data_IF_730410541940
#
_entry.id   IF_730410541940
#
_cell.length_a   1.000
_cell.length_b   1.000
_cell.length_c   1.000
_cell.angle_alpha   90.00
_cell.angle_beta   90.00
_cell.angle_gamma   90.00
#
_symmetry.space_group_name_H-M   'P 1'
#
loop_
_entity.id
_entity.type
_entity.pdbx_description
1 polymer ?
#
# COMPACT_ATOMS: atom_id res chain seq x y z
N UNK A 1 -49.97 1.69 -36.33
CA UNK A 1 -50.48 2.40 -36.95
C UNK A 1 -50.96 3.33 -36.93
N UNK A 2 -49.84 4.45 -37.77
CA UNK A 2 -50.13 5.90 -38.53
C UNK A 2 -49.39 6.69 -37.89
N UNK A 3 -48.47 7.86 -38.28
CA UNK A 3 -48.04 8.29 -39.88
C UNK A 3 -47.77 9.16 -39.67
N UNK A 4 -46.83 9.84 -39.96
CA UNK A 4 -46.24 11.14 -41.15
C UNK A 4 -46.13 12.58 -40.02
N UNK A 5 -45.50 13.20 -40.30
CA UNK A 5 -44.81 13.84 -41.37
C UNK A 5 -43.31 14.62 -41.15
N UNK A 6 -42.00 14.92 -41.59
CA UNK A 6 -41.44 15.54 -42.79
C UNK A 6 -41.52 17.43 -42.28
N UNK A 7 -40.99 18.19 -42.31
CA UNK A 7 -40.22 18.66 -43.83
C UNK A 7 -38.34 18.99 -43.60
N UNK A 8 -37.94 18.69 -44.69
CA UNK A 8 -36.29 19.17 -44.85
C UNK A 8 -36.09 20.30 -45.68
N UNK A 9 -35.02 20.79 -45.38
CA UNK A 9 -34.59 21.64 -46.85
C UNK A 9 -33.80 22.99 -46.42
N UNK A 10 -32.33 23.09 -47.16
CA UNK A 10 -31.61 22.73 -47.84
C UNK A 10 -30.30 23.83 -47.75
N UNK A 11 -29.25 23.15 -48.29
CA UNK A 11 -27.95 23.35 -48.50
C UNK A 11 -27.23 24.71 -49.63
N UNK A 12 -26.60 25.55 -49.44
CA UNK A 12 -26.05 26.19 -50.24
C UNK A 12 -24.78 26.62 -49.76
N UNK A 13 -23.30 26.06 -51.00
CA UNK A 13 -21.89 26.37 -50.48
C UNK A 13 -21.72 27.82 -50.96
N UNK A 14 -20.54 28.64 -50.89
CA UNK A 14 -19.90 29.64 -51.44
C UNK A 14 -18.62 30.10 -51.26
N UNK A 15 -17.29 30.00 -51.78
CA UNK A 15 -16.24 30.12 -52.21
C UNK A 15 -16.34 31.54 -52.66
N UNK A 16 -15.27 32.40 -51.71
CA UNK A 16 -14.48 33.43 -52.66
C UNK A 16 -13.19 33.74 -51.94
N UNK A 17 -12.55 33.09 -53.05
CA UNK A 17 -11.19 33.99 -52.76
C UNK A 17 -11.06 35.32 -53.09
N UNK A 18 -10.16 36.80 -52.27
CA UNK A 18 -9.26 37.25 -53.01
C UNK A 18 -8.20 38.28 -52.10
N UNK A 19 -7.64 38.32 -51.76
CA UNK A 19 -6.39 39.87 -51.83
C UNK A 19 -6.36 40.26 -50.34
N UNK A 20 -4.37 40.56 -50.40
CA UNK A 20 -3.75 41.27 -49.16
C UNK A 20 -3.71 42.83 -49.36
N UNK A 21 -3.54 42.86 -47.87
CA UNK A 21 -3.20 44.48 -47.46
C UNK A 21 -2.50 44.07 -46.13
N UNK A 22 -1.39 44.28 -45.92
CA UNK A 22 -0.72 44.30 -44.94
C UNK A 22 -0.50 45.78 -44.50
N UNK A 23 -0.35 45.69 -43.14
CA UNK A 23 0.04 46.99 -42.64
C UNK A 23 1.09 46.15 -41.50
N UNK A 24 2.80 46.91 -41.66
CA UNK A 24 3.86 46.35 -40.22
C UNK A 24 3.43 47.02 -38.99
N UNK A 25 3.23 46.30 -38.26
CA UNK A 25 3.96 46.93 -36.86
C UNK A 25 4.63 46.08 -35.90
N UNK A 26 5.54 46.78 -35.70
CA UNK A 26 6.62 46.56 -34.89
C UNK A 26 6.23 46.56 -33.15
N UNK A 27 5.93 45.75 -32.53
CA UNK A 27 6.05 45.27 -31.19
C UNK A 27 7.86 44.88 -30.23
N UNK A 28 7.91 46.05 -29.27
CA UNK A 28 9.25 45.61 -28.82
C UNK A 28 9.47 44.18 -27.97
N UNK A 29 10.41 43.77 -27.81
CA UNK A 29 11.02 42.20 -27.46
C UNK A 29 10.89 42.69 -25.70
N UNK A 30 10.36 42.28 -25.06
CA UNK A 30 10.39 41.99 -23.65
C UNK A 30 11.26 40.72 -23.25
N UNK A 31 12.91 41.08 -22.95
CA UNK A 31 13.07 39.95 -22.32
C UNK A 31 12.87 39.55 -20.99
N UNK A 32 12.29 38.70 -20.55
CA UNK A 32 11.81 38.33 -19.43
C UNK A 32 13.07 37.08 -19.34
N UNK A 33 13.89 37.44 -18.18
CA UNK A 33 15.16 35.90 -17.68
C UNK A 33 14.10 35.51 -16.61
N UNK A 34 14.11 34.22 -17.11
CA UNK A 34 12.97 33.11 -15.75
C UNK A 34 14.39 32.66 -15.22
N UNK A 35 14.54 32.67 -14.11
CA UNK A 35 15.27 32.09 -13.02
C UNK A 35 14.56 30.88 -13.25
N UNK A 36 15.46 29.56 -13.49
CA UNK A 36 15.29 28.40 -13.20
C UNK A 36 15.60 27.75 -11.96
N UNK A 37 15.07 27.74 -11.26
CA UNK A 37 14.91 27.39 -9.84
C UNK A 37 15.36 25.38 -9.69
N UNK A 38 16.10 24.75 -9.35
CA UNK A 38 16.37 23.74 -9.20
C UNK A 38 15.63 22.44 -9.85
N UNK A 39 15.39 22.04 -10.47
CA UNK A 39 14.82 20.88 -11.19
C UNK A 39 15.27 19.74 -9.98
N UNK A 40 14.61 19.13 -8.84
CA UNK A 40 14.86 17.77 -8.49
C UNK A 40 14.87 16.71 -9.81
N UNK A 41 15.99 16.06 -9.92
CA UNK A 41 16.36 15.50 -10.81
C UNK A 41 15.78 13.97 -10.26
N UNK A 42 15.02 12.88 -11.41
CA UNK A 42 14.61 11.92 -10.90
C UNK A 42 15.45 11.11 -12.17
N UNK A 43 16.03 10.01 -11.02
CA UNK A 43 16.68 9.62 -12.50
C UNK A 43 15.92 8.00 -12.67
N UNK A 44 15.64 8.11 -13.97
CA UNK A 44 14.41 6.97 -14.43
C UNK A 44 16.19 5.35 -14.77
N UNK A 45 16.01 4.76 -13.82
CA UNK A 45 17.31 3.45 -14.55
C UNK A 45 16.07 3.25 -15.27
N UNK A 46 16.63 2.67 -16.78
CA UNK A 46 16.02 1.84 -18.07
C UNK A 46 16.48 0.84 -17.80
N UNK A 47 15.73 -0.18 -17.13
CA UNK A 47 15.72 -1.77 -17.76
C UNK A 47 14.96 -2.03 -19.17
N UNK A 48 15.66 -3.04 -19.43
CA UNK A 48 15.58 -3.76 -20.64
C UNK A 48 14.39 -5.16 -20.15
N UNK A 49 13.36 -4.94 -20.99
CA UNK A 49 11.68 -5.94 -20.98
C UNK A 49 11.60 -7.06 -21.34
N UNK A 50 12.39 -7.61 -21.38
CA UNK A 50 12.77 -9.32 -21.78
C UNK A 50 13.64 -9.58 -20.95
N UNK A 51 13.01 -10.91 -20.37
CA UNK A 51 13.12 -11.95 -19.36
C UNK A 51 13.66 -12.04 -17.75
N UNK A 52 12.99 -10.78 -17.41
CA UNK A 52 12.64 -10.94 -15.73
C UNK A 52 11.69 -11.80 -15.30
N UNK A 53 11.54 -12.69 -14.47
CA UNK A 53 10.47 -13.20 -14.02
C UNK A 53 9.35 -11.91 -13.39
N UNK A 54 7.98 -12.06 -13.53
CA UNK A 54 7.11 -11.04 -12.77
C UNK A 54 7.52 -10.65 -11.71
N UNK A 55 7.61 -9.67 -11.45
CA UNK A 55 7.62 -8.76 -10.08
C UNK A 55 6.27 -8.69 -9.33
N UNK A 56 6.21 -10.24 -8.20
CA UNK A 56 5.02 -10.35 -8.09
C UNK A 56 4.96 -10.27 -6.55
N UNK A 57 3.08 -9.80 -6.11
CA UNK A 57 2.98 -10.05 -5.01
C UNK A 57 2.58 -11.35 -4.76
N UNK A 58 3.34 -12.11 -3.70
CA UNK A 58 2.46 -13.31 -3.23
C UNK A 58 1.74 -12.89 -1.81
N UNK A 59 0.81 -13.18 -1.69
CA UNK A 59 -0.08 -13.48 -0.76
C UNK A 59 -0.35 -15.15 0.00
N UNK A 60 -0.59 -15.19 1.05
CA UNK A 60 -1.22 -16.08 1.74
C UNK A 60 -2.30 -15.88 2.80
N UNK A 61 -3.42 -16.71 2.87
CA UNK A 61 -4.91 -16.62 3.19
C UNK A 61 -5.32 -15.52 2.51
N UNK A 62 -6.34 -14.72 3.05
CA UNK A 62 -7.64 -13.71 2.02
C UNK A 62 -7.74 -12.74 3.59
N UNK A 63 -7.82 -11.63 2.76
CA UNK A 63 -7.61 -10.47 3.85
C UNK A 63 -9.11 -10.01 4.64
N UNK A 64 -10.08 -10.67 3.79
CA UNK A 64 -11.78 -10.71 4.23
C UNK A 64 -11.59 -11.98 5.13
N UNK A 65 -10.80 -12.66 4.65
CA UNK A 65 -10.91 -13.81 5.96
C UNK A 65 -10.20 -14.45 7.27
N UNK A 66 -9.23 -12.88 7.26
CA UNK A 66 -8.46 -12.69 8.31
C UNK A 66 -9.15 -11.93 9.05
N UNK A 67 -10.08 -10.80 8.32
CA UNK A 67 -10.87 -9.53 9.20
C UNK A 67 -11.88 -10.20 10.13
N UNK A 68 -12.53 -11.69 9.37
CA UNK A 68 -13.38 -11.86 9.64
C UNK A 68 -13.51 -13.33 10.53
N UNK A 69 -12.56 -13.60 11.35
CA UNK A 69 -12.25 -14.59 12.18
C UNK A 69 -10.92 -15.90 11.79
N UNK A 70 -10.54 -15.71 10.48
CA UNK A 70 -9.81 -17.07 9.83
C UNK A 70 -8.47 -16.71 10.55
N UNK A 71 -7.73 -16.51 11.80
CA UNK A 71 -6.59 -16.57 12.43
C UNK A 71 -5.50 -17.79 12.53
N UNK A 72 -6.19 -19.06 12.63
CA UNK A 72 -5.21 -20.21 12.50
C UNK A 72 -4.34 -19.69 11.30
N UNK A 73 -2.83 -20.33 11.64
CA UNK A 73 -1.53 -20.01 11.16
C UNK A 73 -2.18 -21.57 10.15
N UNK A 74 -1.62 -21.60 9.05
CA UNK A 74 -1.45 -22.44 8.08
C UNK A 74 -0.04 -22.84 7.46
N UNK A 75 0.41 -21.76 7.05
CA UNK A 75 1.33 -21.29 6.13
C UNK A 75 3.02 -21.31 6.66
N UNK A 76 3.81 -21.92 6.95
CA UNK A 76 5.05 -22.35 7.65
C UNK A 76 5.75 -20.68 7.36
N UNK A 77 6.44 -20.17 7.72
CA UNK A 77 7.45 -19.02 7.30
C UNK A 77 8.89 -19.14 6.52
N UNK A 78 9.14 -20.70 6.70
CA UNK A 78 10.06 -20.83 5.61
C UNK A 78 9.72 -21.04 4.49
N UNK A 79 8.53 -21.39 4.24
CA UNK A 79 7.78 -21.62 2.55
C UNK A 79 7.71 -20.11 2.18
N UNK A 80 6.87 -18.86 3.12
CA UNK A 80 7.01 -17.83 2.88
C UNK A 80 8.13 -17.45 2.18
N UNK A 81 9.58 -17.52 2.98
CA UNK A 81 10.06 -17.07 2.87
C UNK A 81 10.88 -17.18 1.26
N UNK A 82 10.37 -18.33 0.49
CA UNK A 82 10.39 -18.54 -0.91
C UNK A 82 9.92 -17.65 -1.88
N UNK A 83 9.12 -16.92 -1.53
CA UNK A 83 8.06 -16.25 -2.11
C UNK A 83 8.41 -14.74 -1.97
N UNK A 84 9.30 -14.18 -1.00
CA UNK A 84 9.61 -12.83 -0.83
C UNK A 84 10.55 -12.72 0.78
N UNK A 85 10.90 -11.81 0.32
CA UNK A 85 12.26 -10.82 1.17
C UNK A 85 11.70 -9.36 1.87
N UNK A 86 10.83 -9.11 1.60
CA UNK A 86 10.02 -7.63 2.38
C UNK A 86 8.32 -8.38 2.28
N UNK A 87 7.70 -7.69 3.67
CA UNK A 87 6.42 -7.81 3.45
C UNK A 87 5.87 -7.40 5.14
N UNK A 88 4.47 -7.75 4.91
CA UNK A 88 3.85 -7.48 6.34
C UNK A 88 2.59 -8.88 6.24
N UNK A 89 2.16 -8.79 7.81
CA UNK A 89 1.27 -9.90 8.01
C UNK A 89 1.03 -9.85 9.26
N UNK A 90 -0.13 -10.97 9.68
CA UNK A 90 -0.16 -11.16 10.80
C UNK A 90 0.15 -13.03 11.21
N UNK A 91 0.60 -13.21 12.65
CA UNK A 91 0.85 -14.25 12.45
C UNK A 91 -0.28 -15.42 13.12
N UNK A 92 0.07 -16.55 13.38
CA UNK A 92 -0.72 -17.74 14.08
C UNK A 92 -1.80 -17.15 15.20
N UNK A 93 -3.24 -17.29 15.02
CA UNK A 93 -3.80 -17.13 16.23
C UNK A 93 -3.84 -15.54 16.60
N UNK A 94 -3.47 -14.11 15.37
CA UNK A 94 -3.16 -12.59 15.64
C UNK A 94 -2.01 -12.45 16.64
N UNK A 95 -2.01 -13.14 17.23
CA UNK A 95 -0.24 -12.73 18.13
C UNK A 95 0.34 -11.94 17.82
N UNK A 96 -0.41 -10.68 17.70
CA UNK A 96 1.26 -9.41 17.30
C UNK A 96 0.90 -9.21 15.39
N UNK A 97 2.15 -8.59 15.19
CA UNK A 97 2.06 -8.19 13.79
C UNK A 97 3.18 -8.74 13.47
N UNK A 98 3.32 -9.02 11.47
CA UNK A 98 4.78 -9.96 11.41
C UNK A 98 5.23 -8.59 10.17
N UNK A 99 6.13 -8.89 10.42
CA UNK A 99 7.36 -7.53 9.74
C UNK A 99 8.40 -8.84 8.91
N UNK A 100 8.55 -8.79 7.50
CA UNK A 100 9.16 -9.65 7.08
C UNK A 100 9.83 -8.25 6.37
N UNK A 101 11.18 -8.69 6.61
CA UNK A 101 12.56 -7.32 5.86
C UNK A 101 13.81 -8.23 6.21
N UNK A 102 14.38 -7.78 5.01
CA UNK A 102 15.42 -8.44 4.25
C UNK A 102 15.90 -9.89 4.43
N UNK A 103 14.62 -10.38 4.28
CA UNK A 103 14.42 -12.00 4.44
C UNK A 103 14.69 -12.41 5.27
N UNK A 104 14.58 -11.73 6.72
CA UNK A 104 14.09 -12.20 8.03
C UNK A 104 12.49 -11.96 8.30
N UNK A 105 12.33 -12.70 9.40
CA UNK A 105 10.74 -12.51 9.81
C UNK A 105 10.65 -12.04 11.74
N UNK A 106 10.16 -10.75 11.84
CA UNK A 106 9.91 -10.26 12.94
C UNK A 106 8.45 -10.29 13.20
N UNK A 107 8.37 -10.15 14.47
CA UNK A 107 6.98 -10.41 15.14
C UNK A 107 6.72 -9.15 16.20
N UNK A 108 6.08 -8.34 16.23
CA UNK A 108 5.82 -7.19 16.89
C UNK A 108 4.40 -7.57 17.96
N UNK A 109 4.89 -8.07 18.89
CA UNK A 109 3.98 -8.22 20.19
C UNK A 109 3.15 -7.06 20.97
N UNK A 110 1.73 -7.69 21.25
CA UNK A 110 1.06 -7.05 22.46
C UNK A 110 2.06 -6.60 23.47
N UNK A 111 3.23 -7.28 24.18
CA UNK A 111 3.82 -6.60 25.06
C UNK A 111 4.94 -5.12 24.79
N UNK A 112 4.85 -5.57 23.80
CA UNK A 112 5.97 -3.97 22.89
C UNK A 112 7.34 -4.53 22.80
N UNK A 113 7.61 -5.51 22.68
CA UNK A 113 9.03 -6.01 21.82
C UNK A 113 8.73 -7.03 20.76
N UNK A 114 9.65 -6.76 19.76
CA UNK A 114 10.18 -7.20 18.73
C UNK A 114 10.77 -8.24 18.81
N UNK A 115 10.31 -9.74 18.01
CA UNK A 115 11.19 -10.69 18.23
C UNK A 115 11.20 -11.41 16.67
N UNK A 116 12.75 -11.79 16.71
CA UNK A 116 12.13 -12.63 14.96
C UNK A 116 11.72 -14.24 15.92
N UNK A 117 11.12 -14.69 14.65
CA UNK A 117 10.25 -15.40 14.66
C UNK A 117 11.16 -17.25 13.79
N UNK A 118 10.68 -17.89 14.23
CA UNK A 118 11.57 -19.50 13.87
C UNK A 118 10.72 -19.39 12.53
N UNK A 119 11.47 -20.48 11.26
CA UNK A 119 10.92 -20.65 10.47
C UNK A 119 9.88 -21.88 10.38
N UNK A 120 9.82 -22.90 11.06
CA UNK A 120 8.67 -23.58 11.78
C UNK A 120 7.22 -22.95 12.24
N UNK A 121 6.94 -21.40 12.76
CA UNK A 121 5.76 -20.67 12.96
C UNK A 121 5.34 -20.43 11.76
N UNK A 122 3.92 -20.28 11.96
CA UNK A 122 2.91 -20.44 10.66
C UNK A 122 2.28 -18.48 10.91
N UNK A 123 1.93 -18.29 9.64
CA UNK A 123 1.39 -17.24 9.24
C UNK A 123 -0.33 -18.18 9.33
N UNK A 124 -1.26 -16.85 9.63
CA UNK A 124 -2.86 -17.25 8.86
C UNK A 124 -2.77 -16.31 7.69
N UNK A 125 -2.48 -14.91 7.84
CA UNK A 125 -2.08 -13.88 6.64
C UNK A 125 -0.94 -13.28 6.67
N UNK A 126 -0.38 -13.42 5.27
CA UNK A 126 0.99 -12.55 4.71
C UNK A 126 0.94 -11.84 3.37
N UNK A 127 1.52 -11.15 3.08
CA UNK A 127 1.83 -10.13 1.69
C UNK A 127 3.57 -9.59 1.64
N UNK A 128 4.11 -10.55 0.87
CA UNK A 128 5.63 -10.44 0.37
C UNK A 128 5.76 -10.45 -0.96
N UNK A 129 6.83 -9.90 -1.22
CA UNK A 129 7.46 -9.59 -2.54
C UNK A 129 8.97 -9.36 -2.52
N UNK A 130 9.47 -10.23 -3.56
CA UNK A 130 11.10 -9.49 -3.62
C UNK A 130 11.63 -8.02 -3.90
N UNK A 131 11.58 -7.39 -2.90
CA UNK A 131 11.70 -5.88 -2.91
C UNK A 131 12.95 -5.79 -4.21
N UNK A 132 12.56 -5.09 -4.98
CA UNK A 132 13.89 -4.11 -6.00
C UNK A 132 13.39 -2.44 -5.88
N UNK A 133 13.66 -1.79 -4.98
CA UNK A 133 13.15 -0.47 -5.61
C UNK A 133 13.62 0.12 -7.06
N UNK A 134 12.55 0.49 -7.59
CA UNK A 134 12.67 1.11 -9.12
C UNK A 134 13.06 2.69 -8.99
N UNK A 135 12.05 3.03 -7.94
CA UNK A 135 12.00 4.80 -7.66
C UNK A 135 12.51 4.94 -6.47
N UNK A 136 13.43 6.02 -5.77
CA UNK A 136 13.98 6.49 -4.75
C UNK A 136 13.66 7.94 -4.42
N UNK A 137 12.71 8.57 -3.73
CA UNK A 137 11.95 9.95 -3.53
C UNK A 137 12.50 10.14 -2.17
N UNK A 138 12.80 11.67 -1.64
CA UNK A 138 13.03 12.29 -0.66
C UNK A 138 11.80 13.37 -0.58
N UNK A 139 10.82 13.16 0.47
CA UNK A 139 9.28 13.76 0.76
C UNK A 139 10.33 15.60 1.36
N UNK A 140 9.45 16.43 1.54
CA UNK A 140 9.88 16.79 2.91
C UNK A 140 9.41 16.91 3.69
N UNK A 141 9.96 17.25 4.89
CA UNK A 141 10.30 16.58 6.26
C UNK A 141 9.15 17.43 6.92
N UNK A 142 8.00 17.11 8.09
CA UNK A 142 7.54 17.45 8.76
C UNK A 142 5.91 16.50 8.39
N UNK A 143 5.74 15.37 8.01
CA UNK A 143 4.68 15.19 7.01
C UNK A 143 3.85 14.71 7.67
N UNK A 144 2.57 14.88 8.63
CA UNK A 144 1.43 13.66 9.11
C UNK A 144 1.08 13.10 8.28
N UNK A 145 0.53 11.81 8.90
CA UNK A 145 -0.07 10.74 8.23
C UNK A 145 -0.70 11.29 6.78
N UNK A 146 -1.79 12.14 7.14
CA UNK A 146 -2.52 12.19 5.49
C UNK A 146 -1.99 13.30 4.77
N UNK A 147 -0.83 14.14 5.39
CA UNK A 147 -0.20 14.74 4.28
C UNK A 147 0.98 13.87 3.34
N UNK A 148 1.43 12.78 4.21
CA UNK A 148 2.16 12.06 3.71
C UNK A 148 1.48 10.93 2.94
N UNK A 149 0.31 10.24 3.15
CA UNK A 149 -0.64 10.08 2.07
C UNK A 149 -1.00 10.65 0.67
N UNK A 150 -1.40 12.10 1.33
CA UNK A 150 -1.21 13.13 -0.26
C UNK A 150 -0.01 12.94 -1.09
N UNK A 151 1.31 13.10 -0.17
CA UNK A 151 2.63 12.90 -1.36
C UNK A 151 2.62 12.15 -1.85
N UNK A 152 2.78 10.52 -1.41
CA UNK A 152 2.58 9.20 -1.30
C UNK A 152 1.45 9.33 -3.26
N UNK A 153 0.17 9.51 -2.78
CA UNK A 153 -0.56 10.10 -4.06
C UNK A 153 -0.12 11.02 -5.22
N UNK A 154 0.38 11.84 -4.67
CA UNK A 154 0.41 12.55 -5.96
C UNK A 154 1.94 11.93 -6.98
N UNK A 155 2.35 10.81 -6.10
CA UNK A 155 3.71 10.22 -7.45
C UNK A 155 3.58 8.94 -7.64
N UNK A 156 2.45 8.16 -7.44
CA UNK A 156 1.54 7.10 -7.70
C UNK A 156 0.42 7.90 -8.32
N UNK A 157 0.31 7.94 -9.34
CA UNK A 157 -0.45 8.49 -10.43
C UNK A 157 -1.64 7.18 -10.72
N UNK A 158 -0.78 6.06 -11.02
CA UNK A 158 -1.98 4.73 -11.35
C UNK A 158 -2.36 4.68 -10.41
N UNK A 159 -4.10 4.84 -9.70
CA UNK A 159 -4.85 4.10 -8.85
C UNK A 159 -4.79 3.12 -8.69
N UNK A 160 -4.66 1.42 -9.96
CA UNK A 160 -4.66 0.78 -9.93
C UNK A 160 -3.53 0.14 -9.98
N UNK A 161 -2.24 0.13 -9.95
CA UNK A 161 -1.64 -0.27 -9.45
C UNK A 161 -1.05 -0.81 -8.51
N UNK A 162 -0.54 -2.18 -7.59
CA UNK A 162 0.08 -2.48 -6.68
C UNK A 162 1.70 -2.13 -6.84
N UNK A 163 2.12 -1.27 -4.97
CA UNK A 163 2.71 -0.85 -4.74
C UNK A 163 3.47 -1.54 -3.61
N UNK A 164 4.68 -1.89 -3.74
CA UNK A 164 5.76 -2.42 -2.16
C UNK A 164 6.27 -1.10 -2.19
N UNK A 165 6.36 -0.31 -0.58
CA UNK A 165 6.88 0.89 -0.54
C UNK A 165 7.68 0.27 0.77
N UNK A 166 8.97 0.67 1.26
CA UNK A 166 9.93 1.07 1.84
C UNK A 166 10.23 2.08 2.61
N UNK A 167 10.36 2.52 3.59
CA UNK A 167 10.41 4.16 3.98
C UNK A 167 11.71 4.07 4.70
N UNK A 168 12.68 4.28 4.77
CA UNK A 168 13.66 4.18 6.05
C UNK A 168 14.43 5.77 6.37
N UNK A 169 14.15 5.55 7.72
CA UNK A 169 14.32 7.08 8.56
C UNK A 169 14.63 7.24 9.35
N UNK A 170 14.30 8.87 9.94
CA UNK A 170 13.75 9.22 10.78
C UNK A 170 12.25 9.51 10.93
N UNK A 171 11.87 9.56 12.27
CA UNK A 171 10.48 10.46 12.35
C UNK A 171 9.94 10.56 13.69
N UNK A 172 9.29 11.76 13.55
CA UNK A 172 9.48 12.93 14.51
C UNK A 172 8.15 11.87 16.01
N UNK A 173 7.25 11.00 15.31
CA UNK A 173 6.59 10.30 16.37
C UNK A 173 6.08 9.01 15.23
N UNK A 174 6.10 7.79 15.74
CA UNK A 174 5.38 6.82 15.11
C UNK A 174 4.21 6.12 16.24
N UNK A 175 3.07 5.26 15.78
CA UNK A 175 1.92 5.62 16.72
C UNK A 175 1.55 4.16 16.13
N UNK A 176 2.22 2.98 16.61
CA UNK A 176 1.59 1.55 16.21
C UNK A 176 0.82 1.27 16.79
N UNK A 177 0.40 -0.07 16.71
CA UNK A 177 -0.95 -1.40 17.37
C UNK A 177 -0.06 -3.00 17.23
N UNK A 178 -0.06 -3.52 18.40
CA UNK A 178 -0.61 -4.98 17.97
C UNK A 178 -1.78 -5.54 19.03
N UNK A 179 -2.13 -6.58 18.65
CA UNK A 179 -3.28 -8.01 18.95
C UNK A 179 -2.34 -8.79 19.98
N UNK A 180 -2.85 -9.30 21.14
CA UNK A 180 -2.75 -10.27 21.82
C UNK A 180 -3.28 -11.29 21.07
N UNK A 181 -2.72 -12.61 21.67
CA UNK A 181 -3.45 -14.17 20.64
C UNK A 181 -4.30 -14.45 21.07
N UNK A 182 -5.31 -14.61 20.26
CA UNK A 182 -6.42 -14.79 20.43
C UNK A 182 -6.95 -16.71 20.56
N UNK A 183 -7.47 -17.50 21.01
CA UNK A 183 -7.90 -18.48 20.80
C UNK A 183 -8.22 -19.32 19.66
N UNK A 184 -7.28 -21.29 19.51
CA UNK A 184 -7.97 -21.89 17.80
C UNK A 184 -9.11 -21.30 17.90
N UNK A 185 -9.77 -21.83 16.22
CA UNK A 185 -10.63 -21.44 15.96
C UNK A 185 -12.05 -20.16 16.48
N UNK A 186 -11.17 -19.29 17.06
CA UNK A 186 -12.04 -17.88 17.36
C UNK A 186 -12.63 -17.31 16.11
N UNK A 187 -13.81 -17.70 15.77
CA UNK A 187 -14.52 -16.70 14.63
C UNK A 187 -14.77 -15.24 14.73
N UNK A 188 -14.40 -14.68 15.73
CA UNK A 188 -14.97 -13.22 16.61
C UNK A 188 -14.28 -11.99 15.22
N UNK A 189 -15.17 -11.32 14.54
CA UNK A 189 -14.42 -10.46 13.56
C UNK A 189 -13.87 -9.37 14.32
N UNK A 190 -12.47 -9.43 13.53
CA UNK A 190 -11.51 -8.29 14.41
C UNK A 190 -11.78 -7.11 14.97
N UNK A 191 -13.05 -6.51 13.90
CA UNK A 191 -13.67 -5.48 14.16
C UNK A 191 -14.28 -5.30 15.55
N UNK A 192 -14.98 -6.13 16.13
CA UNK A 192 -15.21 -6.44 17.46
C UNK A 192 -13.78 -6.79 18.83
N UNK A 193 -12.81 -6.63 18.18
CA UNK A 193 -11.89 -6.91 19.19
C UNK A 193 -10.61 -5.93 19.29
N UNK A 194 -11.21 -4.59 18.67
CA UNK A 194 -10.44 -3.58 18.60
C UNK A 194 -9.96 -2.86 20.01
N UNK A 195 -11.17 -3.35 20.81
CA UNK A 195 -10.76 -3.11 22.62
C UNK A 195 -9.15 -3.88 23.41
N UNK A 196 -9.13 -4.99 22.48
CA UNK A 196 -7.58 -6.21 22.77
C UNK A 196 -6.48 -5.22 22.11
N UNK A 197 -6.42 -4.54 21.07
CA UNK A 197 -4.86 -4.50 20.73
C UNK A 197 -4.56 -3.44 21.80
N UNK A 198 -3.17 -3.08 21.46
CA UNK A 198 -1.90 -2.21 22.09
C UNK A 198 -1.34 -1.84 21.59
N UNK A 199 -1.50 0.04 22.13
CA UNK A 199 -0.87 0.43 21.35
C UNK A 199 0.79 1.02 21.45
N UNK A 200 1.67 1.49 21.19
CA UNK A 200 3.05 2.19 21.44
C UNK A 200 3.00 3.29 20.88
N UNK A 201 3.51 4.72 21.32
CA UNK A 201 4.07 5.70 20.41
C UNK A 201 5.42 5.55 21.16
N UNK A 202 6.26 5.75 19.77
CA UNK A 202 7.94 6.44 19.95
C UNK A 202 7.85 7.91 19.48
N UNK A 203 8.86 8.25 19.84
CA UNK A 203 9.61 9.81 19.75
C UNK A 203 11.06 9.97 19.35
N UNK A 204 11.32 10.89 18.16
CA UNK A 204 12.60 10.72 17.35
C UNK A 204 13.22 9.49 17.21
N UNK A 205 12.33 8.36 16.68
CA UNK A 205 12.78 7.07 16.64
C UNK A 205 13.08 7.34 14.98
N UNK A 206 13.43 6.12 14.99
CA UNK A 206 14.50 5.66 13.47
C UNK A 206 14.42 4.17 12.99
N UNK A 207 13.78 4.01 11.68
CA UNK A 207 13.60 2.26 11.37
C UNK A 207 12.89 2.41 9.95
N UNK A 208 12.36 1.57 9.64
CA UNK A 208 12.12 0.53 8.41
C UNK A 208 10.28 1.10 8.39
N UNK A 209 9.45 1.38 7.56
CA UNK A 209 8.35 1.11 7.15
C UNK A 209 7.95 0.06 5.97
N UNK A 210 7.92 -0.96 6.14
CA UNK A 210 7.68 -2.36 5.27
C UNK A 210 5.94 -2.01 4.54
N UNK A 211 5.55 -1.92 3.95
CA UNK A 211 4.35 -1.74 3.36
C UNK A 211 3.99 -1.61 2.11
N UNK A 212 2.43 -1.53 1.53
CA UNK A 212 1.83 -1.63 0.38
C UNK A 212 1.15 -0.85 -0.11
N UNK A 213 1.04 -0.05 -1.27
CA UNK A 213 -0.18 0.55 -1.64
C UNK A 213 -1.45 -0.10 -2.70
N UNK A 214 -1.98 -1.00 -2.11
CA UNK A 214 -3.04 -1.24 -2.68
C UNK A 214 -4.31 -1.43 -3.41
N UNK A 215 -4.70 -1.72 -5.04
CA UNK A 215 -5.91 -0.77 -5.68
C UNK A 215 -7.05 -1.58 -5.12
N UNK A 216 -8.15 -1.00 -5.43
CA UNK A 216 -9.75 -1.24 -4.65
C UNK A 216 -10.23 -2.89 -5.28
N UNK A 217 -9.82 -3.05 -6.08
CA UNK A 217 -10.39 -4.06 -6.83
C UNK A 217 -9.91 -4.99 -6.08
N UNK A 218 -8.62 -5.18 -5.20
CA UNK A 218 -8.04 -6.33 -4.76
C UNK A 218 -8.54 -6.48 -2.97
N UNK A 219 -9.80 -5.74 -2.80
CA UNK A 219 -10.40 -5.72 -1.77
C UNK A 219 -10.73 -6.77 -1.32
N UNK A 220 -11.15 -7.72 0.10
CA UNK A 220 -11.27 -8.90 -0.18
C UNK A 220 -10.28 -9.64 0.25
N UNK A 221 -9.63 -10.15 -1.45
CA UNK A 221 -7.90 -11.00 -1.02
C UNK A 221 -7.46 -10.06 -0.36
N UNK A 222 -6.83 -9.43 -0.24
CA UNK A 222 -6.25 -8.25 0.57
C UNK A 222 -6.78 -6.99 1.17
N UNK A 223 -6.38 -5.95 1.71
CA UNK A 223 -7.14 -4.75 2.13
C UNK A 223 -6.53 -3.65 1.38
N UNK A 224 -7.21 -2.94 0.57
CA UNK A 224 -6.95 -1.52 -0.63
C UNK A 224 -6.41 -0.30 0.19
N UNK A 225 -5.09 0.41 -0.39
CA UNK A 225 -5.16 1.44 0.34
C UNK A 225 -3.57 0.82 0.48
N UNK A 226 -3.04 2.41 1.85
CA UNK A 226 -1.90 2.04 2.69
C UNK A 226 -2.24 0.68 3.38
N UNK A 227 -0.90 0.11 3.96
CA UNK A 227 -0.85 -0.39 4.56
C UNK A 227 0.62 -0.83 5.22
N UNK A 228 0.73 -0.63 6.40
CA UNK A 228 2.31 -0.18 6.52
C UNK A 228 2.29 -0.92 8.01
N UNK A 229 3.89 -1.41 8.21
CA UNK A 229 4.34 -1.91 9.29
C UNK A 229 5.60 -1.60 9.37
N UNK A 230 5.56 -0.72 10.74
CA UNK A 230 7.01 -0.15 11.75
C UNK A 230 8.13 -1.51 11.98
N UNK A 231 8.85 -1.05 11.97
CA UNK A 231 10.38 -1.54 12.83
C UNK A 231 11.31 -1.13 13.05
N UNK A 232 11.94 -0.78 13.68
CA UNK A 232 12.92 0.06 14.48
C UNK A 232 14.42 -0.21 14.14
N UNK A 233 14.91 0.37 13.67
CA UNK A 233 16.53 0.21 13.44
C UNK A 233 16.93 -1.08 14.42
N UNK A 234 17.10 -0.90 15.93
CA UNK A 234 17.22 -2.23 16.58
C UNK A 234 16.44 -3.28 16.57
N UNK A 235 15.40 -3.40 15.88
CA UNK A 235 14.58 -4.23 15.86
C UNK A 235 14.22 -5.28 16.52
N UNK A 236 13.87 -4.20 17.41
CA UNK A 236 13.34 -4.43 19.36
C UNK A 236 12.00 -4.01 19.30
N UNK A 237 11.48 -2.98 18.52
CA UNK A 237 10.32 -2.35 18.51
C UNK A 237 9.64 -2.23 16.93
N UNK A 238 8.32 -2.19 17.38
CA UNK A 238 7.22 -2.29 15.93
C UNK A 238 5.87 -2.36 15.65
N UNK A 239 5.27 -2.63 15.29
CA UNK A 239 3.75 -3.18 15.01
C UNK A 239 3.10 -2.47 13.20
N UNK A 240 1.63 -2.84 13.27
CA UNK A 240 1.09 -1.86 12.76
C UNK A 240 0.87 -0.34 12.65
N UNK A 241 1.43 0.42 11.25
CA UNK A 241 1.38 1.31 11.42
C UNK A 241 -0.03 2.14 11.87
N UNK A 242 -0.29 2.77 12.82
CA UNK A 242 -1.84 3.82 12.98
C UNK A 242 -1.63 5.47 12.95
N UNK A 243 -0.22 5.78 13.17
CA UNK A 243 -0.41 7.04 12.80
C UNK A 243 0.99 7.37 12.47
N UNK A 244 1.92 9.21 11.88
CA UNK A 244 3.11 8.88 12.16
C UNK A 244 3.13 10.74 11.34
N UNK A 245 4.42 10.82 12.22
CA UNK A 245 5.37 12.41 11.56
C UNK A 245 6.73 12.39 11.39
N UNK A 246 6.90 12.52 9.95
CA UNK A 246 8.12 12.38 8.83
C UNK A 246 8.95 13.14 9.70
N UNK A 247 10.24 12.62 9.68
CA UNK A 247 11.75 14.03 9.52
C UNK A 247 12.47 13.67 8.48
N UNK A 248 13.36 13.01 8.43
CA UNK A 248 14.48 12.75 7.62
C UNK A 248 14.16 11.18 7.14
N UNK A 249 13.43 11.28 6.30
CA UNK A 249 12.95 9.79 5.88
C UNK A 249 13.19 9.70 4.00
N UNK A 250 13.79 8.60 3.12
CA UNK A 250 13.62 7.97 1.77
C UNK A 250 12.41 6.87 1.56
N UNK A 251 12.10 7.17 0.74
CA UNK A 251 11.17 6.28 0.36
C UNK A 251 11.35 5.81 -1.04
N UNK A 252 11.52 4.43 -0.69
CA UNK A 252 11.99 3.33 -2.16
C UNK A 252 10.46 3.05 -2.37
N UNK A 253 10.35 2.89 -3.91
CA UNK A 253 9.24 2.73 -4.51
C UNK A 253 9.17 1.41 -5.24
N UNK A 254 8.45 0.65 -5.84
CA UNK A 254 8.91 -1.37 -6.03
C UNK A 254 7.34 -1.43 -6.55
N UNK A 255 7.14 -1.44 -8.32
CA UNK A 255 5.54 -1.31 -8.41
C UNK A 255 5.75 -3.23 -9.18
N UNK A 256 4.44 -3.65 -8.58
CA UNK A 256 4.41 -5.32 -8.54
C UNK A 256 3.57 -5.26 -10.01
N UNK A 257 3.44 -6.25 -10.70
CA UNK A 257 2.86 -6.38 -11.76
C UNK A 257 2.03 -7.57 -12.03
N UNK A 258 2.43 -8.56 -11.12
CA UNK A 258 1.44 -9.81 -10.96
C UNK A 258 1.86 -10.18 -9.49
N UNK A 259 0.40 -10.65 -9.16
CA UNK A 259 -0.68 -11.21 -7.76
C UNK A 259 -0.37 -12.51 -7.84
N UNK A 260 -0.24 -13.40 -6.72
CA UNK A 260 -0.25 -15.08 -6.18
C UNK A 260 -0.90 -14.81 -5.43
N UNK A 261 -2.12 -16.04 -5.22
CA UNK A 261 -2.36 -16.18 -3.83
C UNK A 261 -2.31 -17.52 -3.48
N UNK A 262 -2.03 -18.21 -2.08
CA UNK A 262 -2.01 -19.28 -1.37
C UNK A 262 -3.66 -19.40 -0.12
N UNK A 263 -4.70 -19.61 -0.95
CA UNK A 263 -5.60 -19.58 -0.28
C UNK A 263 -5.38 -20.85 1.00
N UNK A 264 -5.82 -20.65 1.93
CA UNK A 264 -6.00 -21.36 3.33
C UNK A 264 -6.66 -22.74 2.72
N UNK A 265 -6.05 -24.19 3.20
CA UNK A 265 -6.99 -25.27 2.97
C UNK A 265 -6.75 -26.10 4.36
N UNK A 266 -8.00 -25.26 5.12
CA UNK A 266 -8.53 -25.24 6.17
C UNK A 266 -10.36 -25.50 6.45
N UNK A 267 -11.08 -26.16 7.28
CA UNK A 267 -12.30 -26.64 7.18
C UNK A 267 -12.78 -24.95 7.36
N UNK A 268 -12.54 -24.66 8.44
CA UNK A 268 -12.90 -23.13 8.70
C UNK A 268 -12.92 -22.33 7.03
N UNK A 269 -12.19 -22.35 6.22
CA UNK A 269 -11.60 -21.85 4.97
C UNK A 269 -13.50 -21.67 4.46
N UNK A 270 -13.16 -23.58 4.02
CA UNK A 270 -14.18 -24.04 3.27
C UNK A 270 -15.52 -23.86 3.51
N UNK A 271 -15.96 -23.13 4.66
CA UNK A 271 -17.02 -22.66 5.46
C UNK A 271 -17.51 -21.51 5.87
N UNK A 272 -16.18 -20.74 5.29
CA UNK A 272 -16.05 -19.75 5.59
C UNK A 272 -17.29 -18.39 4.43
N UNK A 273 -17.93 -17.37 4.75
CA UNK A 273 -18.94 -16.85 3.73
C UNK A 273 -18.00 -15.35 3.71
N UNK A 274 -17.40 -15.93 2.24
CA UNK A 274 -17.00 -13.88 1.57
C UNK A 274 -18.00 -13.39 0.90
N UNK A 275 -19.31 -13.42 1.05
CA UNK A 275 -20.37 -12.85 0.34
C UNK A 275 -21.13 -12.02 1.67
N UNK A 276 -20.94 -12.17 2.64
CA UNK A 276 -21.05 -11.15 3.80
C UNK A 276 -20.44 -9.89 3.44
N UNK A 277 -20.83 -8.84 3.57
CA UNK A 277 -19.85 -7.18 3.43
C UNK A 277 -19.24 -7.01 4.62
N UNK A 278 -17.82 -6.69 4.34
CA UNK A 278 -17.43 -6.34 5.37
C UNK A 278 -16.40 -5.18 5.38
N UNK A 279 -16.77 -3.99 4.47
CA UNK A 279 -16.26 -2.69 4.38
C UNK A 279 -16.40 -1.84 5.14
N UNK A 280 -17.27 -2.04 6.43
CA UNK A 280 -17.08 -1.43 7.96
C UNK A 280 -16.35 -1.60 8.65
N UNK A 281 -15.94 -3.10 8.98
CA UNK A 281 -15.15 -3.92 9.44
C UNK A 281 -13.86 -3.60 8.81
N UNK A 282 -13.43 -3.65 7.73
CA UNK A 282 -12.00 -3.21 6.99
C UNK A 282 -11.45 -2.20 7.72
N UNK A 283 -12.70 -0.93 7.22
CA UNK A 283 -12.34 0.60 7.42
C UNK A 283 -12.01 0.69 9.33
N UNK A 284 -12.67 0.04 9.73
CA UNK A 284 -12.75 0.55 11.54
C UNK A 284 -11.27 -0.22 11.83
N UNK A 285 -10.62 -1.60 11.14
CA UNK A 285 -9.76 -2.28 11.57
C UNK A 285 -8.34 -1.69 11.26
N UNK A 286 -8.02 -1.19 9.78
CA UNK A 286 -6.62 -0.35 9.11
C UNK A 286 -6.67 0.75 9.15
N UNK A 287 -7.92 1.55 9.45
CA UNK A 287 -7.68 2.98 9.91
C UNK A 287 -7.95 3.37 10.97
N UNK A 288 -7.88 2.53 11.63
CA UNK A 288 -8.59 2.87 13.25
C UNK A 288 -9.78 3.68 13.14
N UNK A 289 -10.56 3.45 13.94
CA UNK A 289 -11.76 4.14 14.28
C UNK A 289 -11.78 5.01 14.74
N UNK A 290 -12.51 6.35 13.83
CA UNK A 290 -12.37 7.43 15.08
C UNK A 290 -13.41 7.16 16.78
N UNK A 291 -12.33 6.72 17.51
CA UNK A 291 -12.34 7.12 18.81
C UNK A 291 -12.24 8.15 19.43
#
# INVERSE_FOLDING_TARGET
>A
MRINSLVATLMTTGLMTFTAISPSFCLPRVTSQVSLTRKNSILIKKNNPKDSLPNSLFTVGIGGGLIGGLYDGFYPYKSLKEHGNFGLGAPDKLDGEIIVFEGKVYKAQHTGKTVPVEDQDMTSFAMVNFFRAERTLTPPKGLNKTAFFHYLDSVLTNVNGMYAIHIKGKFKTMKTRAFPPVKAHQHTPLAEMLNLQQFFNYKDCQGDLIGYRLPYFMDNTNISGYHFHYLSDQKDNGGHVIDLLTDDIVIEIDTLDSYTIQPPATKDFEHFDFKKNREEDIKSVERGGKN
#
